data_IF_993407379394
#
_entry.id   IF_993407379394
#
_cell.length_a   1.000
_cell.length_b   1.000
_cell.length_c   1.000
_cell.angle_alpha   90.00
_cell.angle_beta   90.00
_cell.angle_gamma   90.00
#
_symmetry.space_group_name_H-M   'P 1'
#
loop_
_entity.id
_entity.type
_entity.pdbx_description
1 polymer ?
#
# COMPACT_ATOMS: atom_id res chain seq x y z
N UNK A 1 14.40 -27.90 13.88
CA UNK A 1 13.54 -26.57 13.90
C UNK A 1 14.36 -25.75 13.61
N UNK A 2 13.33 -25.16 12.58
CA UNK A 2 14.57 -23.33 11.95
C UNK A 2 13.78 -22.65 13.02
N UNK A 3 14.86 -21.70 13.53
CA UNK A 3 14.44 -20.79 14.61
C UNK A 3 12.99 -20.15 13.56
N UNK A 4 11.95 -19.78 14.41
CA UNK A 4 11.18 -18.54 13.86
C UNK A 4 11.64 -17.27 13.75
N UNK A 5 12.05 -16.69 12.71
CA UNK A 5 12.61 -15.31 13.05
C UNK A 5 11.55 -14.28 13.28
N UNK A 6 11.96 -13.61 13.96
CA UNK A 6 11.52 -12.73 14.93
C UNK A 6 11.04 -11.39 14.55
N UNK A 7 9.86 -11.03 14.41
CA UNK A 7 9.70 -9.49 13.87
C UNK A 7 10.55 -8.83 14.86
N UNK A 8 11.43 -7.86 14.15
CA UNK A 8 12.07 -6.69 14.47
C UNK A 8 11.82 -5.26 14.28
N UNK A 9 12.30 -4.09 14.97
CA UNK A 9 12.34 -2.87 14.16
C UNK A 9 13.18 -2.97 13.34
N UNK A 10 12.86 -2.37 12.03
CA UNK A 10 13.62 -2.17 11.52
C UNK A 10 14.71 -0.39 11.11
N UNK A 11 13.33 0.36 11.13
CA UNK A 11 14.00 1.92 11.36
C UNK A 11 13.16 2.67 11.77
N UNK A 12 14.17 3.67 12.52
CA UNK A 12 12.92 4.33 13.75
C UNK A 12 12.58 6.20 12.64
N UNK A 13 11.50 5.65 11.71
CA UNK A 13 10.96 6.52 11.04
C UNK A 13 10.25 7.54 11.57
N UNK A 14 8.83 7.80 12.89
CA UNK A 14 7.71 8.10 13.17
C UNK A 14 7.49 9.00 12.32
N UNK A 15 6.91 7.96 11.46
CA UNK A 15 6.10 8.34 10.50
C UNK A 15 4.91 8.75 10.90
N UNK A 16 4.26 10.21 10.60
CA UNK A 16 2.72 9.92 11.53
C UNK A 16 1.98 8.57 10.16
N UNK A 17 1.55 9.00 9.69
CA UNK A 17 0.88 7.60 8.79
C UNK A 17 2.17 7.28 7.54
N UNK A 18 2.63 6.48 8.15
CA UNK A 18 3.64 5.77 6.88
C UNK A 18 2.83 4.55 6.11
N UNK A 19 2.88 4.50 4.72
CA UNK A 19 2.24 3.61 3.96
C UNK A 19 2.98 3.75 2.60
N UNK A 20 2.20 2.56 1.90
CA UNK A 20 2.66 2.42 0.60
C UNK A 20 4.12 1.78 0.36
N UNK A 21 4.51 0.78 1.14
CA UNK A 21 5.97 0.77 0.81
C UNK A 21 6.36 -0.48 0.02
N UNK A 22 7.29 0.09 -0.52
CA UNK A 22 7.51 -0.27 -2.24
C UNK A 22 9.54 -0.75 -1.72
N UNK A 23 9.79 -2.02 -2.42
CA UNK A 23 10.73 -2.36 -2.58
C UNK A 23 11.71 -1.95 -3.77
N UNK A 24 12.84 -1.39 -3.87
CA UNK A 24 14.34 -1.10 -4.78
C UNK A 24 14.99 -2.07 -5.28
N UNK A 25 14.72 -2.85 -6.28
CA UNK A 25 15.76 -3.96 -6.31
C UNK A 25 16.96 -3.55 -6.72
N UNK A 26 17.21 -2.27 -7.56
CA UNK A 26 17.77 -1.29 -8.37
C UNK A 26 18.90 -1.02 -7.05
N UNK A 27 18.14 0.08 -6.04
CA UNK A 27 18.87 0.52 -5.40
C UNK A 27 19.21 -0.37 -3.85
N UNK A 28 18.57 -1.44 -3.85
CA UNK A 28 18.82 -2.42 -2.42
C UNK A 28 17.81 -1.49 -1.28
N UNK A 29 16.48 -0.85 -1.46
CA UNK A 29 16.09 0.39 -0.29
C UNK A 29 14.54 0.01 -0.35
N UNK A 30 13.96 0.46 0.83
CA UNK A 30 13.08 0.44 0.94
C UNK A 30 11.95 1.78 0.71
N UNK A 31 11.30 1.94 -0.14
CA UNK A 31 10.35 3.41 -0.84
C UNK A 31 9.36 3.94 0.39
N UNK A 32 8.68 4.33 1.35
CA UNK A 32 7.67 4.81 1.23
C UNK A 32 7.05 5.85 1.41
N UNK A 33 5.68 6.16 1.80
CA UNK A 33 5.01 7.29 2.44
C UNK A 33 4.76 8.07 3.44
N UNK A 34 4.88 9.22 3.99
CA UNK A 34 3.86 9.49 4.74
C UNK A 34 2.93 10.47 4.70
N UNK A 35 1.81 10.22 5.16
CA UNK A 35 1.01 10.63 4.12
C UNK A 35 -0.05 11.97 4.53
N UNK A 36 0.31 12.07 5.66
CA UNK A 36 0.21 13.15 6.35
C UNK A 36 1.36 14.16 6.63
N UNK A 37 2.62 13.72 6.25
CA UNK A 37 3.70 14.78 6.19
C UNK A 37 3.84 15.21 4.40
N UNK A 38 3.17 14.40 3.62
CA UNK A 38 3.27 14.64 2.03
C UNK A 38 4.81 14.28 1.69
N UNK A 39 5.19 13.21 2.15
CA UNK A 39 6.86 12.82 1.96
C UNK A 39 6.82 11.67 1.75
N UNK A 40 7.90 11.44 0.22
CA UNK A 40 8.23 10.50 -0.05
C UNK A 40 9.07 10.05 0.88
N UNK A 41 10.01 8.71 1.15
CA UNK A 41 11.04 8.50 2.14
C UNK A 41 11.73 7.13 1.50
N UNK A 42 13.12 6.94 1.23
CA UNK A 42 13.62 5.89 1.12
C UNK A 42 14.59 5.58 1.99
N UNK A 43 14.37 4.49 3.03
CA UNK A 43 15.77 3.60 3.71
C UNK A 43 16.72 2.75 2.67
N UNK A 44 17.81 2.92 3.38
CA UNK A 44 19.06 1.73 2.78
C UNK A 44 18.88 0.74 3.25
N UNK A 45 20.09 -0.16 3.16
CA UNK A 45 20.05 -1.65 3.82
C UNK A 45 20.63 -1.15 5.42
N UNK A 46 21.42 -0.47 5.52
CA UNK A 46 21.49 0.38 7.00
C UNK A 46 20.21 1.27 7.69
N UNK A 47 19.39 0.64 7.44
CA UNK A 47 18.52 1.66 8.07
C UNK A 47 18.26 3.05 8.28
N UNK A 48 19.37 3.98 7.15
CA UNK A 48 19.15 5.65 6.92
C UNK A 48 18.24 5.98 5.87
N UNK A 49 17.60 6.96 6.98
CA UNK A 49 16.52 7.23 6.40
C UNK A 49 16.91 8.73 5.33
N UNK A 50 16.50 8.74 4.00
CA UNK A 50 16.38 9.94 3.02
C UNK A 50 15.09 10.26 2.61
N UNK A 51 14.91 11.29 3.01
CA UNK A 51 13.80 12.29 1.78
C UNK A 51 14.08 12.58 1.11
N UNK A 52 13.07 12.21 -0.13
CA UNK A 52 13.23 11.93 -1.64
C UNK A 52 12.84 13.42 -2.16
N UNK A 53 11.20 13.26 -1.55
CA UNK A 53 10.41 14.28 -2.20
C UNK A 53 9.42 14.94 -0.41
N UNK A 54 8.93 15.75 -0.67
CA UNK A 54 8.26 16.88 0.27
C UNK A 54 6.87 17.64 -0.57
N UNK A 55 5.79 17.66 -0.23
CA UNK A 55 4.83 18.11 -1.01
C UNK A 55 3.63 19.14 0.34
N UNK A 56 3.15 20.25 0.22
CA UNK A 56 2.40 20.85 0.74
C UNK A 56 1.24 19.93 1.19
N UNK A 57 0.68 18.50 0.20
CA UNK A 57 -0.19 18.04 0.14
C UNK A 57 0.02 16.63 0.31
N UNK A 58 -1.07 15.86 0.90
CA UNK A 58 -0.97 14.37 1.03
C UNK A 58 -0.64 13.79 -0.18
N UNK A 59 0.23 12.41 0.41
CA UNK A 59 0.67 11.65 -0.58
C UNK A 59 0.47 10.12 -0.25
N UNK A 60 -1.01 10.15 -0.91
CA UNK A 60 -1.41 8.63 -0.37
C UNK A 60 -0.84 7.29 -0.90
N UNK A 61 -0.07 6.88 -2.36
CA UNK A 61 0.88 5.92 -2.87
C UNK A 61 1.43 5.96 -3.82
N UNK A 62 2.73 5.14 -3.63
CA UNK A 62 3.42 5.44 -4.72
C UNK A 62 4.07 4.08 -5.23
N UNK A 63 4.43 4.01 -6.35
CA UNK A 63 5.39 2.78 -7.16
C UNK A 63 6.43 3.49 -8.01
N UNK A 64 7.36 2.25 -8.40
CA UNK A 64 8.74 2.95 -9.00
C UNK A 64 7.95 2.65 -10.42
N UNK A 65 8.44 3.32 -11.51
CA UNK A 65 8.23 3.43 -12.67
C UNK A 65 9.42 2.05 -13.53
N UNK A 66 9.10 1.57 -14.74
CA UNK A 66 10.10 1.10 -15.82
C UNK A 66 11.21 1.86 -15.79
N UNK A 67 11.09 2.99 -15.82
CA UNK A 67 12.36 3.79 -15.82
C UNK A 67 13.40 4.04 -14.78
N UNK A 68 13.10 4.14 -13.87
CA UNK A 68 13.47 4.43 -12.02
C UNK A 68 13.61 5.19 -11.60
N UNK A 69 11.75 5.98 -12.60
CA UNK A 69 11.15 7.18 -11.60
C UNK A 69 10.53 6.49 -10.40
N UNK A 70 9.27 7.45 -9.89
CA UNK A 70 8.65 7.25 -8.97
C UNK A 70 6.87 7.78 -9.76
N UNK A 71 5.80 7.47 -10.03
CA UNK A 71 4.85 7.88 -9.74
C UNK A 71 4.32 7.59 -8.87
N UNK A 72 2.83 8.65 -7.79
CA UNK A 72 2.53 8.84 -7.04
C UNK A 72 1.22 9.51 -7.19
N UNK A 73 0.33 8.98 -5.81
CA UNK A 73 -1.17 9.51 -5.92
C UNK A 73 -1.18 10.74 -5.00
N UNK A 74 -1.05 11.84 -5.38
CA UNK A 74 -1.40 12.91 -4.82
C UNK A 74 -2.63 13.88 -4.63
N UNK A 75 -3.14 14.13 -3.47
CA UNK A 75 -4.59 14.35 -3.22
C UNK A 75 -5.91 14.13 -4.27
N UNK A 76 -6.36 14.63 -5.35
CA UNK A 76 -7.00 13.76 -6.00
C UNK A 76 -6.28 13.69 -7.96
N UNK A 77 -5.21 14.00 -7.48
CA UNK A 77 -4.25 13.58 -8.68
C UNK A 77 -2.82 12.94 -8.81
N UNK A 78 -2.41 12.32 -10.24
CA UNK A 78 -1.23 11.43 -9.65
C UNK A 78 -0.06 12.09 -10.59
N UNK A 79 1.25 11.87 -10.23
CA UNK A 79 2.53 12.66 -10.72
C UNK A 79 3.54 11.62 -10.32
N UNK A 80 4.70 11.99 -11.76
CA UNK A 80 5.89 11.62 -11.63
C UNK A 80 6.68 12.17 -11.52
N UNK A 81 7.61 12.00 -10.32
CA UNK A 81 8.69 12.07 -9.38
C UNK A 81 10.35 11.53 -10.50
N UNK A 82 10.79 12.65 -11.21
CA UNK A 82 12.13 11.96 -11.82
C UNK A 82 13.35 11.98 -10.29
N UNK A 83 13.87 11.32 -10.18
CA UNK A 83 14.85 10.23 -9.03
C UNK A 83 15.67 11.12 -9.02
N UNK A 84 16.41 11.60 -10.23
CA UNK A 84 17.65 12.08 -10.49
C UNK A 84 17.72 13.57 -10.18
N UNK A 85 16.59 14.57 -10.80
CA UNK A 85 16.15 15.66 -10.34
C UNK A 85 15.65 15.99 -9.09
N UNK A 86 15.02 15.12 -8.89
CA UNK A 86 14.15 15.13 -7.11
C UNK A 86 12.88 16.47 -8.01
N UNK A 87 12.54 16.41 -8.93
CA UNK A 87 11.48 16.93 -9.55
C UNK A 87 10.26 16.19 -10.12
N UNK A 88 9.00 16.77 -10.09
CA UNK A 88 7.51 16.29 -10.66
C UNK A 88 8.29 16.60 -12.39
N UNK A 89 7.97 15.79 -13.49
CA UNK A 89 8.28 15.74 -14.37
C UNK A 89 6.57 15.80 -15.33
N UNK A 90 5.85 15.08 -15.12
CA UNK A 90 4.50 15.04 -15.45
C UNK A 90 3.63 15.28 -14.01
N UNK A 91 2.35 15.24 -14.38
CA UNK A 91 1.24 15.21 -13.63
C UNK A 91 -0.38 15.25 -14.15
N UNK A 92 -0.84 14.42 -13.52
CA UNK A 92 -2.55 14.52 -14.17
C UNK A 92 -3.62 15.04 -13.06
N UNK A 93 -4.73 15.73 -12.89
CA UNK A 93 -5.72 15.61 -11.50
C UNK A 93 -6.74 15.39 -12.04
N UNK A 94 -8.06 14.92 -11.34
CA UNK A 94 -9.27 14.53 -11.79
C UNK A 94 -10.24 15.97 -11.71
N UNK A 95 -10.96 15.84 -12.43
CA UNK A 95 -11.91 17.81 -12.30
C UNK A 95 -12.96 17.16 -10.82
N UNK A 96 -12.48 17.30 -9.91
CA UNK A 96 -12.99 17.13 -8.44
C UNK A 96 -13.35 18.11 -7.75
N UNK A 97 -14.66 18.48 -7.43
CA UNK A 97 -14.90 19.89 -6.92
C UNK A 97 -15.29 19.84 -5.51
N UNK A 98 -15.12 18.48 -4.68
CA UNK A 98 -15.12 18.48 -3.22
C UNK A 98 -13.53 18.43 -2.83
N UNK A 99 -13.22 19.57 -2.25
CA UNK A 99 -11.57 19.22 -1.13
C UNK A 99 -11.65 18.28 -0.45
N UNK A 100 -12.88 17.43 -0.13
CA UNK A 100 -12.36 15.90 0.84
C UNK A 100 -12.01 15.12 0.19
N UNK A 101 -11.88 15.37 -0.86
CA UNK A 101 -11.50 13.98 -1.98
C UNK A 101 -10.07 13.80 -2.11
N UNK A 102 -9.40 12.22 -1.73
CA UNK A 102 -8.25 12.37 -1.94
C UNK A 102 -7.92 10.95 -2.86
N UNK A 103 -6.74 10.77 -3.31
CA UNK A 103 -6.33 8.82 -2.82
C UNK A 103 -5.75 8.86 -2.00
N UNK A 104 -5.80 7.65 -1.76
CA UNK A 104 -5.30 6.67 -0.70
C UNK A 104 -4.61 5.72 -1.05
N UNK A 105 -4.74 4.29 -1.06
CA UNK A 105 -3.65 3.61 -1.67
C UNK A 105 -3.75 3.30 -3.18
N UNK A 106 -2.32 2.64 -3.63
CA UNK A 106 -2.19 2.59 -5.02
C UNK A 106 -1.39 1.63 -5.24
N UNK A 107 -0.98 0.81 -6.86
CA UNK A 107 0.11 -0.33 -6.73
C UNK A 107 -0.49 -0.56 -8.30
N UNK A 108 1.09 -0.43 -8.98
CA UNK A 108 1.04 -0.79 -10.86
C UNK A 108 0.46 -2.49 -10.47
N UNK A 109 -0.20 -2.07 -12.09
CA UNK A 109 -1.01 -3.44 -12.15
C UNK A 109 0.20 -4.37 -13.48
N UNK A 110 -0.18 -5.48 -13.80
CA UNK A 110 0.87 -6.67 -14.81
C UNK A 110 0.79 -5.33 -16.07
N UNK A 111 0.04 -4.93 -16.60
CA UNK A 111 0.42 -4.13 -17.91
C UNK A 111 1.42 -2.72 -17.63
N UNK A 112 1.41 -2.81 -16.14
CA UNK A 112 2.09 -1.24 -15.63
C UNK A 112 1.44 0.22 -16.04
N UNK A 113 -0.06 -0.20 -15.12
CA UNK A 113 -0.81 0.99 -15.02
C UNK A 113 -0.64 1.25 -13.61
N UNK A 114 -1.15 2.64 -13.59
CA UNK A 114 -1.08 2.40 -12.50
C UNK A 114 -2.66 2.81 -11.51
N UNK A 115 -2.98 1.97 -10.43
CA UNK A 115 -4.59 1.71 -10.14
C UNK A 115 -4.13 2.49 -8.66
N UNK A 116 -5.02 3.41 -8.38
CA UNK A 116 -5.27 4.01 -6.70
C UNK A 116 -6.88 4.17 -6.71
N UNK A 117 -6.92 4.29 -5.15
CA UNK A 117 -8.47 4.25 -4.70
C UNK A 117 -8.42 5.59 -4.07
N UNK A 118 -9.80 6.13 -4.94
CA UNK A 118 -10.16 7.79 -4.60
C UNK A 118 -11.39 7.50 -3.21
N UNK A 119 -11.27 8.24 -2.34
CA UNK A 119 -11.91 8.33 -1.06
C UNK A 119 -12.53 9.27 -0.41
N UNK A 120 -13.46 9.82 0.33
CA UNK A 120 -13.88 10.90 0.80
C UNK A 120 -13.70 11.10 2.36
N UNK A 121 -12.79 11.59 2.74
CA UNK A 121 -12.40 11.61 4.06
C UNK A 121 -12.97 11.43 5.37
N UNK A 122 -14.36 12.58 4.68
CA UNK A 122 -15.17 11.92 5.83
C UNK A 122 -16.04 10.68 6.12
N UNK A 123 -15.72 9.22 5.46
CA UNK A 123 -16.06 8.16 5.12
C UNK A 123 -17.81 8.39 5.43
N UNK A 124 -18.49 9.13 4.90
CA UNK A 124 -19.85 9.43 5.54
C UNK A 124 -20.59 8.87 4.28
N UNK A 125 -19.71 8.38 3.10
CA UNK A 125 -20.71 8.11 2.18
C UNK A 125 -20.06 6.34 1.62
N UNK A 126 -20.16 5.81 0.52
CA UNK A 126 -19.60 4.43 -0.35
C UNK A 126 -19.06 5.38 -1.35
N UNK A 127 -18.70 6.38 -1.44
CA UNK A 127 -18.53 7.42 -2.81
C UNK A 127 -17.18 7.34 -3.62
N UNK A 128 -16.16 6.41 -3.00
CA UNK A 128 -15.00 6.43 -3.56
C UNK A 128 -14.91 5.00 -4.40
N UNK A 129 -13.85 5.33 -5.31
CA UNK A 129 -13.25 4.65 -6.20
C UNK A 129 -12.36 3.78 -6.71
N UNK A 130 -12.05 3.22 -7.59
CA UNK A 130 -10.70 2.94 -7.85
C UNK A 130 -10.36 2.96 -9.44
N UNK A 131 -9.50 3.87 -9.48
CA UNK A 131 -8.87 4.49 -10.56
C UNK A 131 -7.75 3.78 -11.41
N UNK A 132 -7.41 4.03 -12.59
CA UNK A 132 -6.34 3.47 -13.12
C UNK A 132 -6.24 4.84 -14.37
N UNK A 133 -4.91 4.42 -13.99
CA UNK A 133 -4.02 5.08 -15.09
C UNK A 133 -2.79 4.82 -16.04
N UNK A 134 -3.07 5.13 -17.31
CA UNK A 134 -2.50 4.43 -18.48
C UNK A 134 -1.15 5.33 -18.55
N UNK A 135 0.05 5.01 -19.22
CA UNK A 135 1.10 5.77 -19.36
C UNK A 135 1.47 7.22 -20.00
N UNK A 136 0.37 7.68 -20.49
CA UNK A 136 -0.06 8.81 -20.36
C UNK A 136 -0.95 9.65 -19.25
N UNK A 137 -1.24 9.16 -17.89
CA UNK A 137 -1.90 9.97 -17.02
C UNK A 137 -3.08 10.01 -17.10
N UNK A 138 -4.18 9.24 -18.05
CA UNK A 138 -5.09 9.71 -18.68
C UNK A 138 -5.74 8.55 -17.47
N UNK A 139 -6.92 8.83 -16.79
CA UNK A 139 -7.53 8.40 -15.68
C UNK A 139 -9.02 7.33 -16.01
N UNK A 140 -9.23 6.34 -15.96
CA UNK A 140 -10.35 5.55 -16.04
C UNK A 140 -10.90 4.76 -14.74
N UNK A 141 -12.39 5.12 -14.59
CA UNK A 141 -12.84 4.23 -13.68
C UNK A 141 -12.90 2.62 -13.37
N UNK A 142 -12.41 2.26 -12.65
CA UNK A 142 -12.77 0.45 -12.28
C UNK A 142 -13.63 0.26 -11.95
N UNK A 143 -14.12 0.61 -10.37
CA UNK A 143 -15.37 0.83 -9.71
C UNK A 143 -15.39 1.77 -9.00
N UNK A 144 -16.54 1.65 -8.46
CA UNK A 144 -17.47 2.87 -7.74
C UNK A 144 -18.06 1.82 -6.26
N UNK A 145 -18.51 2.46 -5.46
CA UNK A 145 -19.11 2.60 -4.12
C UNK A 145 -18.19 1.81 -2.94
N UNK A 146 -16.89 2.26 -2.82
CA UNK A 146 -16.16 1.54 -1.79
C UNK A 146 -16.10 2.64 -1.03
N UNK A 147 -15.70 2.31 0.30
CA UNK A 147 -16.20 3.24 1.35
C UNK A 147 -14.65 3.84 1.81
N UNK A 148 -13.81 2.54 1.72
CA UNK A 148 -12.20 3.06 2.04
C UNK A 148 -11.01 2.30 1.40
N UNK A 149 -11.28 2.58 0.05
CA UNK A 149 -10.35 1.82 -0.85
C UNK A 149 -8.90 1.76 -0.46
N UNK A 150 -8.34 0.56 -0.35
CA UNK A 150 -7.07 0.20 0.48
C UNK A 150 -6.66 -0.91 -0.08
N UNK A 151 -5.49 -1.80 0.11
CA UNK A 151 -4.61 -2.73 -0.47
C UNK A 151 -4.66 -3.59 -1.52
N UNK A 152 -3.86 -3.23 -2.36
CA UNK A 152 -3.71 -3.97 -3.86
C UNK A 152 -3.22 -4.70 -4.36
N UNK A 153 -3.26 -6.24 -4.89
CA UNK A 153 -2.32 -6.76 -5.44
C UNK A 153 -2.93 -7.87 -6.36
N UNK A 154 -2.12 -8.45 -7.35
CA UNK A 154 -2.74 -8.96 -8.62
C UNK A 154 -2.28 -10.18 -8.17
N UNK A 155 -2.86 -11.60 -8.49
CA UNK A 155 -2.58 -12.57 -8.56
C UNK A 155 -1.40 -13.08 -9.41
N UNK A 156 -0.72 -13.88 -9.68
CA UNK A 156 0.63 -14.25 -9.42
C UNK A 156 0.68 -14.33 -11.47
N UNK A 157 -0.83 -14.79 -11.98
CA UNK A 157 -0.59 -14.81 -13.29
C UNK A 157 -1.42 -13.84 -14.00
N UNK A 158 -1.90 -12.09 -12.59
CA UNK A 158 -2.21 -11.23 -13.21
C UNK A 158 -3.63 -10.97 -13.61
N UNK A 159 -4.58 -12.15 -12.99
CA UNK A 159 -5.72 -12.22 -14.35
C UNK A 159 -6.91 -11.91 -12.92
N UNK A 160 -6.65 -12.07 -11.88
CA UNK A 160 -7.34 -11.19 -10.35
C UNK A 160 -6.36 -10.05 -9.54
N UNK A 161 -7.90 -9.17 -9.59
CA UNK A 161 -7.65 -8.30 -8.17
C UNK A 161 -7.85 -8.12 -6.76
N UNK A 162 -7.22 -8.40 -5.83
CA UNK A 162 -7.61 -8.56 -4.56
C UNK A 162 -7.21 -6.89 -4.08
N UNK A 163 -8.32 -6.28 -3.43
CA UNK A 163 -8.62 -5.45 -2.68
C UNK A 163 -9.33 -5.27 -1.99
N UNK A 164 -9.47 -3.90 -1.01
CA UNK A 164 -9.75 -3.68 0.75
C UNK A 164 -10.65 -2.66 0.37
N UNK A 165 -11.71 -2.66 0.85
CA UNK A 165 -12.51 -1.69 1.81
C UNK A 165 -12.66 -1.63 3.23
N UNK A 166 -11.54 -0.90 3.73
CA UNK A 166 -11.50 -1.26 4.96
C UNK A 166 -12.52 -0.67 6.07
N UNK A 167 -13.44 0.28 5.95
CA UNK A 167 -14.48 0.47 6.42
C UNK A 167 -15.63 -0.89 6.26
N UNK A 168 -15.82 -1.53 5.08
CA UNK A 168 -16.63 -2.56 5.23
C UNK A 168 -15.91 -3.92 5.52
N UNK A 169 -14.60 -4.05 6.57
CA UNK A 169 -13.71 -4.84 6.90
C UNK A 169 -13.61 -6.26 5.93
N UNK A 170 -13.53 -5.80 4.88
CA UNK A 170 -13.41 -6.68 3.67
C UNK A 170 -12.50 -7.04 2.43
N UNK A 171 -12.00 -7.73 2.14
CA UNK A 171 -10.91 -7.98 1.33
C UNK A 171 -12.06 -8.79 0.12
N UNK A 172 -12.06 -7.85 -1.14
CA UNK A 172 -12.10 -8.11 -2.36
C UNK A 172 -11.89 -9.19 -3.82
N UNK A 173 -11.83 -10.00 -3.97
CA UNK A 173 -11.52 -10.16 -5.44
C UNK A 173 -12.22 -10.20 -6.45
N UNK A 174 -11.82 -9.56 -7.38
CA UNK A 174 -11.99 -9.60 -8.76
C UNK A 174 -11.33 -9.96 -9.86
N UNK A 175 -12.04 -10.34 -11.30
CA UNK A 175 -11.50 -10.71 -12.14
C UNK A 175 -10.99 -9.00 -13.22
N UNK A 176 -9.58 -9.36 -13.37
CA UNK A 176 -8.86 -8.27 -13.81
C UNK A 176 -8.52 -8.31 -15.61
N UNK A 177 -9.24 -8.00 -16.17
CA UNK A 177 -9.60 -7.80 -17.69
C UNK A 177 -8.38 -6.76 -18.09
N UNK A 178 -6.75 -7.40 -18.41
CA UNK A 178 -6.08 -7.18 -18.91
C UNK A 178 -6.41 -5.40 -20.19
N UNK A 179 -7.57 -6.00 -20.99
CA UNK A 179 -7.90 -4.58 -21.75
C UNK A 179 -9.30 -4.03 -21.55
N UNK A 180 -9.46 -4.64 -20.15
CA UNK A 180 -11.32 -4.02 -19.24
C UNK A 180 -11.19 -2.76 -19.28
N UNK A 181 -12.16 -2.15 -19.31
CA UNK A 181 -12.41 -1.09 -18.39
C UNK A 181 -12.93 -1.00 -17.24
N UNK A 182 -13.46 -2.19 -16.90
CA UNK A 182 -14.17 -2.19 -15.22
C UNK A 182 -13.88 -3.96 -14.86
N UNK A 183 -13.49 -4.09 -13.57
CA UNK A 183 -13.70 -5.21 -12.68
C UNK A 183 -14.77 -5.77 -13.21
N UNK A 184 -14.42 -7.42 -13.13
CA UNK A 184 -15.67 -8.07 -13.54
C UNK A 184 -15.41 -8.92 -12.11
N UNK A 185 -17.06 -9.58 -12.02
CA UNK A 185 -17.08 -10.93 -10.78
C UNK A 185 -16.46 -10.45 -9.88
N UNK A 186 -16.78 -9.42 -9.23
CA UNK A 186 -16.54 -9.16 -7.95
C UNK A 186 -17.46 -9.68 -6.74
N UNK A 187 -16.14 -10.26 -6.19
CA UNK A 187 -16.75 -11.10 -4.56
C UNK A 187 -15.75 -11.17 -3.47
N UNK A 188 -16.60 -11.16 -2.15
CA UNK A 188 -16.04 -11.28 -1.09
C UNK A 188 -14.73 -12.30 -0.77
N UNK A 189 -13.47 -11.78 -1.17
CA UNK A 189 -12.77 -13.00 -0.95
C UNK A 189 -12.54 -13.21 1.11
N UNK A 190 -12.32 -12.35 1.65
CA UNK A 190 -12.10 -12.60 3.15
C UNK A 190 -13.02 -11.37 3.71
N UNK A 191 -13.72 -12.14 4.71
CA UNK A 191 -13.89 -10.70 5.90
C UNK A 191 -13.19 -10.99 7.16
N UNK A 192 -12.61 -9.76 7.23
CA UNK A 192 -11.73 -9.64 8.63
C UNK A 192 -12.83 -9.08 9.85
N UNK A 193 -11.80 -10.54 11.51
CA UNK A 193 -12.27 -10.12 12.34
C UNK A 193 -12.49 -8.58 12.53
N UNK A 194 -13.77 -8.10 13.00
CA UNK A 194 -13.84 -6.60 13.32
C UNK A 194 -12.60 -6.21 14.99
N UNK A 195 -12.49 -7.21 15.66
CA UNK A 195 -11.77 -7.52 16.99
C UNK A 195 -10.43 -7.17 16.83
N UNK A 196 -10.30 -7.33 15.30
CA UNK A 196 -8.49 -7.52 14.79
C UNK A 196 -8.37 -6.10 14.10
N UNK A 197 -9.04 -5.22 14.42
CA UNK A 197 -9.17 -3.91 13.84
C UNK A 197 -9.99 -3.90 12.03
N UNK A 198 -8.93 -2.79 11.36
CA UNK A 198 -9.44 -3.02 9.83
C UNK A 198 -8.33 -3.65 9.18
N UNK A 199 -8.68 -4.19 8.07
CA UNK A 199 -7.67 -4.43 6.60
C UNK A 199 -7.45 -3.04 5.87
N UNK A 200 -5.78 -3.41 6.01
CA UNK A 200 -5.33 -2.11 5.47
C UNK A 200 -4.88 -2.34 4.05
N UNK A 201 -3.26 -2.33 4.08
CA UNK A 201 -2.39 -2.72 2.63
C UNK A 201 -2.39 -4.16 3.11
N UNK A 202 -2.06 -4.67 1.79
CA UNK A 202 -1.65 -5.88 1.33
C UNK A 202 -0.33 -6.36 0.91
N UNK A 203 0.17 -7.39 0.80
CA UNK A 203 0.83 -8.40 -0.11
C UNK A 203 0.60 -9.15 -0.55
N UNK A 204 1.51 -10.23 -1.71
CA UNK A 204 1.32 -11.34 -2.29
C UNK A 204 2.28 -12.22 -1.94
N UNK A 205 2.30 -13.38 -1.38
CA UNK A 205 3.25 -14.40 -1.27
C UNK A 205 3.55 -15.14 -2.89
N UNK A 206 4.53 -16.18 -2.73
CA UNK A 206 4.41 -16.64 -4.03
C UNK A 206 4.03 -18.31 -3.88
N UNK A 207 2.92 -18.38 -3.24
CA UNK A 207 2.19 -19.86 -2.61
C UNK A 207 1.00 -18.88 -2.87
N UNK A 208 0.52 -17.95 -3.25
CA UNK A 208 -0.78 -17.03 -3.25
C UNK A 208 -1.03 -16.93 -1.92
N UNK A 209 -0.30 -16.77 -1.02
CA UNK A 209 -1.15 -16.18 0.08
C UNK A 209 -0.85 -14.33 0.25
N UNK A 210 -2.11 -14.28 1.27
CA UNK A 210 -2.22 -12.80 1.00
C UNK A 210 -2.10 -12.24 2.24
N UNK A 211 -1.28 -11.68 2.79
CA UNK A 211 -0.98 -10.67 3.91
C UNK A 211 -1.49 -9.40 4.11
N UNK A 212 -1.96 -8.94 4.87
CA UNK A 212 -3.21 -8.17 5.36
C UNK A 212 -2.54 -7.39 6.41
N UNK A 213 -2.50 -5.80 6.37
CA UNK A 213 -2.50 -5.47 8.12
C UNK A 213 -3.67 -5.15 8.45
N UNK A 214 -3.67 -4.79 9.97
CA UNK A 214 -5.08 -4.64 10.30
C UNK A 214 -5.05 -3.45 11.54
N UNK A 215 -5.17 -1.89 10.89
CA UNK A 215 -5.47 -1.07 11.44
C UNK A 215 -5.81 -1.00 12.40
N UNK A 216 -5.18 -0.63 13.72
CA UNK A 216 -6.09 -0.74 14.77
C UNK A 216 -6.02 -2.56 15.63
N UNK A 217 -5.36 -3.15 15.20
CA UNK A 217 -5.62 -4.48 15.19
C UNK A 217 -4.18 -5.09 15.96
N UNK A 218 -2.76 -4.39 15.78
CA UNK A 218 -1.92 -4.65 16.85
C UNK A 218 -1.00 -6.33 15.70
N UNK A 219 -1.55 -6.46 14.36
CA UNK A 219 -0.84 -7.80 13.41
C UNK A 219 -1.31 -7.45 12.06
N UNK A 220 -0.94 -8.47 11.42
CA UNK A 220 -0.86 -8.91 10.06
C UNK A 220 -1.95 -10.51 9.89
N UNK A 221 -2.67 -10.54 9.39
CA UNK A 221 -3.60 -11.63 8.93
C UNK A 221 -2.75 -12.52 7.53
N UNK A 222 -2.65 -13.43 7.34
CA UNK A 222 -2.19 -14.36 6.25
C UNK A 222 -3.52 -15.07 6.09
N UNK A 223 -4.16 -14.99 4.51
CA UNK A 223 -5.28 -15.49 4.44
C UNK A 223 -4.06 -16.37 3.07
N UNK A 224 -4.34 -17.91 2.81
CA UNK A 224 -4.76 -18.45 1.51
C UNK A 224 -4.99 -18.04 0.36
N UNK A 225 -4.81 -18.94 -0.63
CA UNK A 225 -5.66 -18.53 -1.85
C UNK A 225 -6.89 -19.02 -2.07
N UNK A 226 -7.79 -19.34 -1.01
CA UNK A 226 -9.07 -19.60 -0.86
C UNK A 226 -9.63 -18.33 0.30
N UNK A 227 -9.06 -17.28 0.88
CA UNK A 227 -9.54 -16.91 1.95
C UNK A 227 -9.70 -17.18 2.96
N UNK A 228 -9.00 -18.58 3.27
CA UNK A 228 -8.82 -19.37 4.93
C UNK A 228 -7.52 -18.41 5.46
N UNK A 229 -8.25 -17.99 6.55
CA UNK A 229 -6.89 -17.50 7.64
C UNK A 229 -6.08 -18.73 7.98
N UNK A 230 -5.13 -18.28 7.37
CA UNK A 230 -3.78 -19.26 8.02
C UNK A 230 -2.39 -18.90 8.90
N UNK A 231 -2.98 -17.79 9.22
CA UNK A 231 -1.11 -17.36 10.06
C UNK A 231 -1.70 -15.75 10.74
N UNK A 232 -1.63 -15.39 11.60
CA UNK A 232 -1.78 -14.09 12.49
C UNK A 232 -0.48 -13.96 13.13
N UNK A 233 -0.01 -12.39 12.49
CA UNK A 233 1.70 -12.27 12.91
C UNK A 233 1.32 -10.90 13.79
N UNK A 234 1.33 -10.57 15.09
CA UNK A 234 1.40 -9.68 15.93
C UNK A 234 2.53 -8.60 15.72
N UNK A 235 2.31 -7.52 15.62
CA UNK A 235 2.98 -6.52 15.65
C UNK A 235 3.04 -5.53 16.89
N UNK A 236 4.28 -5.24 17.43
CA UNK A 236 4.23 -4.40 18.70
C UNK A 236 3.65 -3.06 18.96
N UNK A 237 2.84 -2.70 17.69
CA UNK A 237 2.42 -1.52 17.89
C UNK A 237 0.75 -1.27 17.21
N UNK A 238 0.10 -0.82 17.75
CA UNK A 238 -1.63 -0.94 17.67
C UNK A 238 -1.72 -1.27 15.81
N UNK A 239 -1.34 0.33 14.71
CA UNK A 239 -1.21 0.58 13.20
C UNK A 239 -0.24 0.05 12.70
N UNK A 240 -0.34 -1.36 11.92
CA UNK A 240 0.12 -1.53 11.09
C UNK A 240 -0.74 -1.01 9.99
N UNK A 241 -0.27 -0.23 8.68
CA UNK A 241 -0.85 0.16 7.98
C UNK A 241 -0.56 -0.77 6.44
N UNK A 242 0.55 -0.69 5.85
CA UNK A 242 0.87 -1.91 4.38
C UNK A 242 2.19 -2.59 4.73
N UNK A 243 2.33 -3.42 3.87
CA UNK A 243 3.45 -4.19 3.80
C UNK A 243 3.50 -4.60 2.12
N UNK A 244 5.29 -4.80 2.40
CA UNK A 244 5.76 -5.30 0.96
C UNK A 244 6.75 -6.22 1.44
N UNK A 245 6.80 -7.27 0.14
CA UNK A 245 7.91 -8.03 0.50
C UNK A 245 9.23 -7.60 -0.01
N UNK A 246 10.49 -7.35 0.22
CA UNK A 246 11.78 -7.24 -0.34
C UNK A 246 12.83 -8.06 0.14
N UNK A 247 14.13 -7.40 -0.05
CA UNK A 247 15.73 -7.92 0.08
C UNK A 247 15.82 -8.99 -1.17
N UNK A 248 16.85 -9.73 -1.29
CA UNK A 248 18.01 -9.86 -2.52
C UNK A 248 16.74 -10.91 -2.87
N UNK A 249 16.16 -11.95 -1.63
CA UNK A 249 15.83 -12.82 -2.33
C UNK A 249 14.03 -12.57 -1.95
N UNK A 250 13.26 -11.76 -2.40
CA UNK A 250 11.81 -10.91 -1.89
C UNK A 250 11.71 -12.02 -0.38
N UNK A 251 12.70 -12.36 0.53
CA UNK A 251 11.89 -12.96 1.60
C UNK A 251 11.61 -12.19 2.87
N UNK A 252 12.10 -11.06 3.02
CA UNK A 252 11.62 -10.04 4.31
C UNK A 252 10.36 -9.18 4.19
N UNK A 253 9.16 -9.35 4.74
CA UNK A 253 8.64 -8.53 4.77
C UNK A 253 8.57 -7.22 5.78
N UNK A 254 8.70 -6.47 4.91
CA UNK A 254 8.23 -5.24 5.29
C UNK A 254 7.24 -4.17 6.08
N UNK A 255 7.04 -3.76 6.68
CA UNK A 255 5.55 -3.14 7.35
C UNK A 255 5.63 -2.13 7.92
N UNK A 256 4.86 -0.98 7.28
CA UNK A 256 4.87 0.61 8.03
C UNK A 256 3.60 0.56 9.23
N UNK A 257 3.97 1.29 9.98
CA UNK A 257 3.13 1.65 10.90
C UNK A 257 2.62 3.24 11.11
N UNK A 258 1.66 3.43 11.73
CA UNK A 258 1.60 4.82 11.76
C UNK A 258 1.08 5.30 13.50
N UNK A 259 0.91 6.59 13.63
CA UNK A 259 0.49 7.52 14.86
C UNK A 259 -0.60 8.16 14.57
N UNK A 260 -0.97 8.10 13.36
CA UNK A 260 -2.08 9.16 12.90
C UNK A 260 -3.54 8.19 13.75
N UNK A 261 -3.90 9.54 13.96
CA UNK A 261 -5.03 9.56 15.03
C UNK A 261 -4.84 8.93 16.75
N UNK A 262 -3.62 8.67 17.00
CA UNK A 262 -3.28 8.09 18.20
C UNK A 262 -3.37 9.37 19.13
N UNK A 263 -4.10 9.11 20.33
CA UNK A 263 -3.94 10.29 21.56
C UNK A 263 -2.33 10.55 22.36
N UNK A 264 -2.34 11.36 22.90
CA UNK A 264 -0.70 11.67 23.67
C UNK A 264 -0.38 10.16 24.46
N UNK A 265 -1.43 9.85 25.50
CA UNK A 265 -1.83 8.71 26.15
C UNK A 265 -0.86 7.27 25.63
N UNK A 266 -1.66 7.16 23.92
CA UNK A 266 -1.81 6.37 23.33
C UNK A 266 -0.19 6.36 22.70
N UNK A 267 0.25 7.25 22.46
CA UNK A 267 1.97 7.82 22.07
C UNK A 267 2.76 6.97 22.80
N UNK A 268 2.78 7.86 24.22
CA UNK A 268 3.39 7.02 25.34
C UNK A 268 3.44 5.89 25.31
N UNK A 269 1.92 5.19 25.25
CA UNK A 269 2.25 3.65 25.16
C UNK A 269 2.89 3.10 24.34
N UNK A 270 2.86 3.74 23.20
CA UNK A 270 3.37 2.83 22.02
C UNK A 270 4.74 4.01 21.64
N UNK A 271 5.63 4.24 22.00
CA UNK A 271 6.75 5.20 21.22
C UNK A 271 7.22 4.75 20.24
N UNK A 272 7.08 2.97 19.36
CA UNK A 272 7.18 2.77 18.32
C UNK A 272 6.59 2.76 17.11
N UNK A 273 5.32 3.44 17.56
CA UNK A 273 4.47 3.78 16.28
C UNK A 273 5.03 4.30 15.72
N UNK A 274 4.91 4.50 14.12
CA UNK A 274 5.22 5.27 13.01
C UNK A 274 6.47 4.88 12.43
N UNK A 275 7.32 3.75 13.13
CA UNK A 275 8.10 3.12 12.85
C UNK A 275 8.19 2.17 11.56
N UNK A 276 9.50 1.60 11.15
CA UNK A 276 9.22 0.42 10.35
C UNK A 276 9.12 -0.79 10.66
N UNK A 277 8.71 -1.76 10.61
CA UNK A 277 9.33 -3.19 11.27
C UNK A 277 9.80 -4.03 9.92
N UNK A 278 10.50 -4.94 10.35
CA UNK A 278 10.65 -6.28 9.46
C UNK A 278 10.82 -7.71 9.61
N UNK A 279 10.19 -8.42 9.31
CA UNK A 279 10.16 -10.01 9.55
C UNK A 279 11.06 -10.85 8.34
N UNK A 280 11.55 -11.82 8.36
CA UNK A 280 11.97 -12.85 7.35
C UNK A 280 11.05 -14.14 7.37
N UNK A 281 10.43 -14.09 6.06
CA UNK A 281 9.61 -15.27 5.98
C UNK A 281 9.77 -16.36 5.36
N UNK A 282 9.66 -17.56 5.29
CA UNK A 282 10.15 -18.95 4.68
C UNK A 282 9.39 -18.91 2.70
N UNK A 283 8.34 -18.28 2.93
CA UNK A 283 8.09 -18.25 1.59
C UNK A 283 7.94 -16.65 0.80
N UNK A 284 8.80 -16.78 -0.59
CA UNK A 284 9.19 -15.52 -0.85
C UNK A 284 8.08 -14.65 -1.36
N UNK A 285 7.75 -13.08 -1.67
CA UNK A 285 6.84 -12.32 -2.04
C UNK A 285 6.88 -12.41 -3.14
N UNK A 286 5.83 -11.70 -3.88
CA UNK A 286 5.55 -11.02 -5.56
C UNK A 286 6.36 -10.33 -5.25
N UNK A 287 7.16 -9.62 -6.34
CA UNK A 287 7.77 -8.83 -6.93
C UNK A 287 6.15 -7.91 -7.10
N UNK A 288 6.53 -6.30 -6.84
CA UNK A 288 5.17 -5.45 -7.42
C UNK A 288 5.54 -4.96 -8.79
N UNK A 289 5.02 -5.09 -9.32
CA UNK A 289 4.84 -4.32 -11.05
C UNK A 289 5.10 -2.72 -10.94
N UNK A 290 5.36 -2.47 -11.86
CA UNK A 290 6.34 -1.35 -12.14
C UNK A 290 5.32 -0.50 -13.06
N UNK A 291 5.14 1.17 -13.23
CA UNK A 291 4.47 1.65 -13.96
C UNK A 291 5.03 2.21 -15.28
N UNK A 292 4.21 1.92 -16.56
CA UNK A 292 5.09 2.48 -17.69
C UNK A 292 4.23 3.21 -18.40
N UNK A 293 5.84 4.24 -17.72
CA UNK A 293 5.68 5.77 -18.21
C UNK A 293 6.01 5.80 -20.23
N UNK A 294 6.06 6.79 -20.61
CA UNK A 294 5.93 7.28 -22.14
C UNK A 294 7.68 7.38 -22.24
#
# INVERSE_FOLDING_TARGET
MSAQEELRLFASCQADLGESPVWDEAQNSLLFVDISGGQINALDQQANLTRLYESPSRIGALALTQKGNLIFAQNAGVAILDRTSLRVIHNSKLAITLSSYRFNDGACDPQGRFVTGLMDEGHSRSTGKLYRYDAGLNASVMLDHISLPNGLAWSIDGTELFFVDSVACTIYRARYPANGSYLEQVAVFAQTPAELGRPDGLALDTEGGLWVCQFNGGCLLRYDRNGVLTQTLPVPVPRPTSCCFGGPDMRTLFITTAKFGMSAAEQADFPEAGNIYSIRLPVPGVPRHRFKEL
#
